data_IF_954713289857
#
_entry.id   IF_954713289857
#
_cell.length_a   1.000
_cell.length_b   1.000
_cell.length_c   1.000
_cell.angle_alpha   90.00
_cell.angle_beta   90.00
_cell.angle_gamma   90.00
#
_symmetry.space_group_name_H-M   'P 1'
#
loop_
_entity.id
_entity.type
_entity.pdbx_description
1 polymer ?
#
# COMPACT_ATOMS: atom_id res chain seq x y z
N UNK A 1 -4.96 -15.92 2.12
CA UNK A 1 -5.18 -14.91 0.37
C UNK A 1 -3.83 -14.98 0.28
N UNK A 2 -2.96 -15.22 -0.92
CA UNK A 2 -1.79 -14.64 -0.92
C UNK A 2 -1.98 -13.81 -2.72
N UNK A 3 -1.44 -12.53 -2.79
CA UNK A 3 -1.62 -11.76 -3.88
C UNK A 3 0.07 -11.42 -4.52
N UNK A 4 0.35 -11.13 -5.23
CA UNK A 4 1.32 -10.80 -6.25
C UNK A 4 1.25 -9.91 -7.50
N UNK A 5 1.74 -8.64 -7.37
CA UNK A 5 1.28 -7.86 -8.45
C UNK A 5 2.94 -6.76 -8.49
N UNK A 6 3.01 -6.78 -9.65
CA UNK A 6 4.26 -6.15 -10.23
C UNK A 6 3.93 -4.98 -11.19
N UNK A 7 4.48 -3.82 -11.34
CA UNK A 7 4.82 -2.75 -11.96
C UNK A 7 5.96 -2.26 -12.23
N UNK A 8 6.33 -2.02 -13.69
CA UNK A 8 7.91 -1.34 -13.91
C UNK A 8 7.37 0.63 -13.95
N UNK A 9 8.21 1.23 -13.28
CA UNK A 9 8.31 2.49 -13.02
C UNK A 9 9.43 2.93 -13.76
N UNK A 10 9.25 4.27 -14.66
CA UNK A 10 10.55 5.10 -15.09
C UNK A 10 10.89 6.14 -14.24
N UNK A 11 11.57 5.53 -13.04
CA UNK A 11 11.81 5.90 -11.80
C UNK A 11 12.99 5.49 -11.40
N UNK A 12 13.70 5.79 -10.60
CA UNK A 12 15.16 5.11 -9.74
C UNK A 12 14.07 4.27 -8.75
N UNK A 13 14.82 3.23 -8.18
CA UNK A 13 14.28 2.66 -7.04
C UNK A 13 13.82 3.85 -5.38
N UNK A 14 15.29 4.58 -5.50
CA UNK A 14 15.15 5.68 -4.66
C UNK A 14 13.43 6.16 -4.48
N UNK A 15 13.75 7.13 -5.59
CA UNK A 15 12.31 7.82 -5.60
C UNK A 15 10.98 7.19 -5.39
N UNK A 16 10.93 6.06 -6.29
CA UNK A 16 10.05 5.08 -5.81
C UNK A 16 9.54 4.93 -4.29
N UNK A 17 10.49 3.99 -3.79
CA UNK A 17 10.50 4.43 -2.40
C UNK A 17 10.33 5.25 -1.34
N UNK A 18 10.86 6.56 -1.72
CA UNK A 18 10.29 7.43 -1.18
C UNK A 18 9.12 7.94 -1.18
N UNK A 19 8.23 7.88 -2.29
CA UNK A 19 7.26 8.24 -2.44
C UNK A 19 5.86 7.43 -1.39
N UNK A 20 6.43 5.91 -1.20
CA UNK A 20 5.34 5.19 -0.67
C UNK A 20 5.75 4.77 0.93
N UNK A 21 7.01 5.15 1.01
CA UNK A 21 7.35 5.46 2.49
C UNK A 21 6.48 6.66 3.09
N UNK A 22 6.44 8.24 2.26
CA UNK A 22 5.54 8.79 3.20
C UNK A 22 3.80 8.90 2.69
N UNK A 23 3.16 7.73 2.44
CA UNK A 23 2.15 7.57 2.13
C UNK A 23 0.99 8.31 2.20
N UNK A 24 1.23 9.17 3.84
CA UNK A 24 0.48 9.82 4.39
C UNK A 24 0.34 11.18 3.95
N UNK A 25 1.64 12.03 3.20
CA UNK A 25 1.99 12.51 2.45
C UNK A 25 0.92 13.34 1.28
N UNK A 26 0.65 12.36 0.64
CA UNK A 26 -0.21 12.23 -0.83
C UNK A 26 -1.54 12.13 -0.85
N UNK A 27 -1.96 12.77 -1.77
CA UNK A 27 -3.38 13.12 -1.53
C UNK A 27 -4.00 11.71 -2.21
N UNK A 28 -5.17 10.85 -1.65
CA UNK A 28 -5.69 9.66 -2.22
C UNK A 28 -6.19 9.73 -3.46
N UNK A 29 -6.16 8.57 -4.40
CA UNK A 29 -6.49 8.29 -5.77
C UNK A 29 -8.22 9.16 -5.62
N UNK A 30 -8.62 9.61 -6.72
CA UNK A 30 -10.15 9.87 -6.73
C UNK A 30 -11.00 8.64 -6.73
N UNK A 31 -11.42 8.37 -6.26
CA UNK A 31 -12.73 7.22 -5.99
C UNK A 31 -11.81 5.96 -4.57
N UNK A 32 -10.97 6.46 -4.63
CA UNK A 32 -10.47 5.98 -3.25
C UNK A 32 -11.13 5.48 -2.55
N UNK A 33 -11.35 4.75 -2.19
CA UNK A 33 -12.55 3.85 -0.80
C UNK A 33 -11.25 4.49 0.82
N UNK A 34 -10.22 4.46 0.57
CA UNK A 34 -9.49 5.49 2.07
C UNK A 34 -9.90 7.05 2.34
N UNK A 35 -10.72 7.28 3.03
CA UNK A 35 -11.20 8.50 3.49
C UNK A 35 -10.16 9.22 4.41
N UNK A 36 -9.71 8.55 5.83
CA UNK A 36 -8.39 9.02 6.42
C UNK A 36 -6.70 8.00 6.03
N UNK A 37 -5.79 9.08 5.88
CA UNK A 37 -4.84 8.39 6.51
C UNK A 37 -4.02 8.94 7.35
N UNK A 38 -3.58 8.68 8.35
CA UNK A 38 -2.85 9.59 9.03
C UNK A 38 -1.94 8.63 9.89
N UNK A 39 -0.46 8.49 10.16
CA UNK A 39 0.24 9.02 10.86
C UNK A 39 0.26 8.70 12.21
N UNK A 40 0.62 7.85 13.03
CA UNK A 40 -0.26 7.64 14.14
C UNK A 40 1.13 8.34 15.17
N UNK A 41 2.54 7.87 14.91
CA UNK A 41 3.96 7.89 15.72
C UNK A 41 4.73 8.90 15.18
N UNK A 42 5.27 9.75 16.11
CA UNK A 42 6.07 11.16 15.90
C UNK A 42 7.14 10.16 15.20
N UNK A 43 8.15 11.37 14.55
CA UNK A 43 9.36 11.14 14.31
C UNK A 43 9.31 10.76 12.47
N UNK A 44 10.83 10.57 12.18
CA UNK A 44 10.96 10.13 10.57
C UNK A 44 10.68 8.56 10.65
N UNK A 45 9.88 8.26 9.76
CA UNK A 45 9.42 7.08 9.03
C UNK A 45 10.31 5.77 9.00
N UNK A 46 9.76 4.83 9.74
CA UNK A 46 11.08 3.96 9.85
C UNK A 46 10.01 2.59 10.42
N UNK A 47 11.40 1.60 11.30
CA UNK A 47 10.27 0.29 11.50
C UNK A 47 9.64 0.92 12.78
N UNK A 48 8.54 0.32 13.17
CA UNK A 48 7.59 1.29 14.07
C UNK A 48 6.71 2.20 14.12
N UNK A 49 6.88 2.46 12.61
CA UNK A 49 6.10 3.55 12.67
C UNK A 49 4.80 3.02 12.00
N UNK A 50 3.88 3.83 12.62
CA UNK A 50 2.47 2.76 12.46
C UNK A 50 1.51 4.24 11.86
N UNK A 51 0.28 3.49 11.22
CA UNK A 51 -0.45 4.60 10.28
C UNK A 51 -2.30 3.98 10.83
N UNK A 52 -2.78 4.88 10.83
CA UNK A 52 -4.20 4.74 10.83
C UNK A 52 -5.04 4.70 9.59
N UNK A 53 -5.88 3.74 9.41
CA UNK A 53 -6.71 4.03 8.01
C UNK A 53 -8.15 4.06 8.35
N UNK A 54 -8.83 5.17 7.74
CA UNK A 54 -10.49 4.66 7.62
C UNK A 54 -10.35 4.47 6.26
N UNK A 55 -11.57 3.24 6.35
CA UNK A 55 -11.82 2.51 4.79
C UNK A 55 -13.06 2.79 5.03
N UNK A 56 -13.89 2.93 3.25
CA UNK A 56 -15.18 2.82 3.03
C UNK A 56 -15.71 1.54 2.42
N UNK A 57 -15.53 0.36 3.45
CA UNK A 57 -15.49 -1.33 2.72
C UNK A 57 -17.28 -1.36 1.85
N UNK A 58 -18.23 -0.48 2.26
CA UNK A 58 -19.11 -0.76 1.55
C UNK A 58 -19.94 0.83 2.38
N UNK A 59 -21.25 0.73 1.16
CA UNK A 59 -21.68 2.10 1.24
C UNK A 59 -22.14 2.80 2.83
N UNK A 60 -22.59 1.39 3.39
CA UNK A 60 -23.17 2.12 4.96
C UNK A 60 -21.95 1.60 5.99
N UNK A 61 -21.28 1.29 5.71
CA UNK A 61 -20.61 0.33 6.65
C UNK A 61 -18.31 1.43 6.20
N UNK A 62 -17.81 1.20 7.59
CA UNK A 62 -16.86 2.08 7.45
C UNK A 62 -15.99 1.42 8.54
N UNK A 63 -14.59 0.89 8.52
CA UNK A 63 -13.52 -0.48 8.84
C UNK A 63 -12.24 0.84 8.92
N UNK A 64 -11.73 0.71 10.03
CA UNK A 64 -10.54 1.24 10.85
C UNK A 64 -8.99 0.11 10.62
N UNK A 65 -8.54 0.37 9.91
CA UNK A 65 -7.01 -0.40 10.00
C UNK A 65 -6.19 0.18 10.61
N UNK A 66 -5.29 -0.30 11.55
CA UNK A 66 -3.99 -0.01 11.48
C UNK A 66 -3.06 -0.90 11.24
N UNK A 67 -1.55 -0.21 11.16
CA UNK A 67 -0.83 -0.75 10.10
C UNK A 67 0.85 -0.02 10.60
N UNK A 68 1.65 -1.07 11.05
CA UNK A 68 3.35 -0.43 11.32
C UNK A 68 3.97 -1.33 10.70
N UNK A 69 4.95 -0.06 10.31
CA UNK A 69 6.18 -0.90 9.41
C UNK A 69 7.30 -1.93 10.11
N UNK A 70 7.66 -2.77 9.85
CA UNK A 70 8.12 -4.22 10.08
C UNK A 70 8.98 -4.34 9.36
N UNK A 71 9.89 -3.91 8.43
CA UNK A 71 10.90 -4.04 7.71
C UNK A 71 11.25 -2.18 6.92
N UNK A 72 12.08 -1.73 6.98
CA UNK A 72 12.40 -0.71 6.47
C UNK A 72 14.39 -0.97 5.79
N UNK A 73 14.28 -0.96 4.70
CA UNK A 73 15.47 -1.28 4.31
C UNK A 73 15.65 -0.50 2.54
N UNK A 74 15.59 1.40 2.61
CA UNK A 74 15.91 2.12 1.86
C UNK A 74 16.99 1.63 0.85
N UNK A 75 16.93 1.50 -0.45
CA UNK A 75 15.49 1.65 -1.06
C UNK A 75 15.06 0.36 -1.92
N UNK A 76 15.52 -0.37 -1.21
CA UNK A 76 15.13 -1.82 -1.56
C UNK A 76 13.63 -3.00 -0.76
N UNK A 77 13.79 -2.63 0.22
CA UNK A 77 12.19 -3.24 0.89
C UNK A 77 11.73 -2.35 2.08
N UNK A 78 10.00 -2.48 1.86
CA UNK A 78 9.68 -1.73 2.67
C UNK A 78 8.33 -2.54 3.11
N UNK A 79 7.89 -3.10 4.77
CA UNK A 79 7.31 -3.83 4.27
C UNK A 79 6.58 -3.27 5.96
N UNK A 80 5.08 -3.69 6.43
CA UNK A 80 3.84 -3.64 6.83
C UNK A 80 3.21 -4.68 7.26
N UNK A 81 3.21 -4.29 9.08
CA UNK A 81 2.02 -5.36 8.89
C UNK A 81 0.28 -4.58 9.69
N UNK A 82 -0.47 -5.28 8.81
CA UNK A 82 -1.81 -4.52 8.90
C UNK A 82 -3.03 -5.28 9.65
N UNK A 83 -4.12 -4.78 10.74
CA UNK A 83 -5.05 -5.68 10.99
C UNK A 83 -6.05 -4.07 11.33
N UNK A 84 -7.20 -4.78 11.49
CA UNK A 84 -8.67 -3.90 11.34
C UNK A 84 -9.91 -4.35 10.89
N UNK A 85 -11.31 -4.15 11.00
CA UNK A 85 -11.95 -4.18 9.69
C UNK A 85 -12.49 -5.78 9.66
N UNK A 86 -11.85 -6.64 10.28
CA UNK A 86 -12.34 -7.90 10.01
C UNK A 86 -10.81 -8.86 9.55
N UNK A 87 -9.85 -8.18 9.45
CA UNK A 87 -8.69 -8.76 8.65
C UNK A 87 -7.75 -8.41 9.39
N UNK A 88 -6.72 -9.19 8.84
CA UNK A 88 -5.21 -8.80 9.30
C UNK A 88 -4.55 -9.61 8.09
N UNK A 89 -3.11 -8.62 8.17
CA UNK A 89 -2.60 -9.31 7.01
C UNK A 89 -0.41 -8.63 6.76
N UNK A 90 0.28 -9.18 6.28
CA UNK A 90 1.03 -8.60 5.74
C UNK A 90 1.25 -7.94 4.48
N UNK A 91 1.82 -6.69 4.41
CA UNK A 91 2.19 -6.07 2.68
C UNK A 91 3.58 -5.96 3.05
N UNK A 92 4.38 -6.72 1.67
CA UNK A 92 6.18 -6.31 1.50
C UNK A 92 5.65 -5.62 0.13
N UNK A 93 6.82 -4.38 -0.51
CA UNK A 93 7.02 -3.81 -1.62
C UNK A 93 8.63 -4.53 -1.40
N UNK A 94 8.86 -4.80 -2.58
CA UNK A 94 10.37 -4.53 -3.03
C UNK A 94 10.78 -4.16 -4.24
N UNK A 95 11.78 -3.17 -4.53
CA UNK A 95 12.17 -2.36 -5.14
C UNK A 95 13.34 -2.97 -5.71
N UNK A 96 13.27 -3.51 -7.40
CA UNK A 96 14.24 -3.59 -8.14
C UNK A 96 14.62 -3.04 -9.02
N UNK A 97 16.06 -2.55 -9.50
CA UNK A 97 16.37 -1.93 -10.60
C UNK A 97 16.22 -2.31 -11.50
N UNK A 98 15.67 -1.75 -12.56
CA UNK A 98 15.91 -1.95 -13.65
C UNK A 98 16.43 -1.37 -14.71
N UNK A 99 16.57 -1.20 -15.92
CA UNK A 99 17.28 -0.71 -16.93
C UNK A 99 17.22 0.75 -17.42
N UNK A 100 15.95 1.02 -17.06
CA UNK A 100 15.08 2.33 -16.99
C UNK A 100 14.61 2.67 -16.01
N UNK A 101 15.01 2.39 -14.95
CA UNK A 101 13.81 2.66 -13.81
C UNK A 101 13.57 1.39 -12.78
N UNK A 102 12.65 1.16 -12.23
CA UNK A 102 12.38 0.34 -11.36
C UNK A 102 11.10 -0.56 -11.72
N UNK A 103 11.35 -2.23 -10.90
CA UNK A 103 9.78 -3.21 -10.98
C UNK A 103 10.00 -2.99 -9.20
N UNK A 104 8.43 -2.47 -8.76
CA UNK A 104 8.22 -2.64 -8.14
C UNK A 104 7.20 -4.26 -8.36
N UNK A 105 7.42 -4.63 -7.07
CA UNK A 105 6.83 -5.93 -6.48
C UNK A 105 5.99 -5.71 -5.42
N UNK A 106 4.58 -6.08 -5.32
CA UNK A 106 3.93 -6.26 -4.42
C UNK A 106 3.51 -6.98 -3.70
N UNK A 107 3.74 -7.96 -2.84
CA UNK A 107 3.38 -9.11 -2.18
C UNK A 107 2.27 -8.83 -1.03
N UNK A 108 1.06 -9.57 -0.78
CA UNK A 108 0.34 -9.49 0.00
C UNK A 108 -0.65 -10.68 1.01
N UNK A 109 -0.53 -10.81 2.15
CA UNK A 109 -0.99 -12.04 2.45
C UNK A 109 -2.36 -11.62 3.76
N UNK A 110 -3.16 -11.95 3.47
CA UNK A 110 -4.76 -11.63 4.00
C UNK A 110 -5.38 -12.60 5.16
N UNK A 111 -5.70 -12.56 5.89
CA UNK A 111 -6.60 -13.25 6.38
C UNK A 111 -7.92 -12.59 7.05
N UNK A 112 -8.47 -13.45 6.84
CA UNK A 112 -10.17 -13.02 7.25
C UNK A 112 -10.73 -13.70 7.84
N UNK A 113 -11.88 -12.64 9.16
CA UNK A 113 -12.14 -13.21 10.37
C UNK A 113 -13.73 -13.85 9.86
N UNK A 114 -14.33 -14.64 10.69
CA UNK A 114 -15.99 -14.63 11.03
C UNK A 114 -16.57 -14.84 9.43
N UNK A 115 -17.62 -14.07 9.12
CA UNK A 115 -18.15 -14.21 7.99
C UNK A 115 -17.45 -13.81 6.68
N UNK A 116 -16.70 -12.93 6.70
CA UNK A 116 -15.49 -13.10 5.28
C UNK A 116 -14.76 -13.77 4.67
N UNK A 117 -14.47 -14.53 5.60
CA UNK A 117 -13.81 -15.74 5.18
C UNK A 117 -14.45 -16.54 3.78
N UNK A 118 -16.51 -16.72 3.63
CA UNK A 118 -16.51 -17.30 3.00
C UNK A 118 -16.64 -16.46 1.83
N UNK A 119 -16.80 -14.82 1.60
CA UNK A 119 -16.32 -14.54 0.45
C UNK A 119 -15.22 -13.82 -0.22
N UNK A 120 -14.49 -15.00 0.72
CA UNK A 120 -12.83 -14.84 -0.06
C UNK A 120 -12.89 -14.39 -1.60
N UNK A 121 -13.48 -15.38 -2.78
CA UNK A 121 -12.80 -15.31 -3.67
C UNK A 121 -13.91 -14.45 -4.54
N UNK A 122 -14.50 -13.89 -3.97
CA UNK A 122 -15.38 -12.37 -4.78
C UNK A 122 -13.95 -11.16 -4.27
N UNK A 123 -13.98 -11.31 -2.71
CA UNK A 123 -13.02 -10.02 -2.48
C UNK A 123 -11.66 -10.12 -3.08
N UNK A 124 -11.54 -11.39 -3.31
CA UNK A 124 -9.97 -11.25 -3.60
C UNK A 124 -10.04 -11.07 -5.04
N UNK A 125 -10.86 -11.13 -6.26
CA UNK A 125 -11.26 -10.35 -7.63
C UNK A 125 -11.25 -9.06 -7.96
N UNK A 126 -11.73 -8.68 -6.64
CA UNK A 126 -11.66 -6.78 -6.04
C UNK A 126 -10.67 -6.37 -5.80
N UNK A 127 -10.24 -7.48 -4.69
CA UNK A 127 -8.87 -6.79 -4.08
C UNK A 127 -7.85 -6.48 -5.21
N UNK A 128 -7.55 -7.85 -6.18
CA UNK A 128 -6.91 -7.77 -7.23
C UNK A 128 -6.91 -6.26 -8.08
N UNK A 129 -8.12 -5.91 -8.92
CA UNK A 129 -8.58 -4.80 -9.58
C UNK A 129 -8.02 -4.04 -8.91
N UNK A 130 -8.00 -3.60 -7.87
CA UNK A 130 -7.95 -2.45 -7.02
C UNK A 130 -6.57 -1.82 -6.91
N UNK A 131 -5.76 -3.36 -6.56
CA UNK A 131 -4.01 -3.35 -6.11
C UNK A 131 -3.77 -2.98 -7.50
N UNK A 132 -3.99 -3.48 -8.38
CA UNK A 132 -3.88 -3.21 -10.13
C UNK A 132 -3.73 -1.91 -10.11
N UNK A 133 -5.15 -1.39 -10.10
CA UNK A 133 -5.25 -0.01 -10.15
C UNK A 133 -4.29 1.32 -9.61
N UNK A 134 -4.20 0.93 -8.45
CA UNK A 134 -3.61 1.38 -7.29
C UNK A 134 -1.89 1.55 -8.14
N UNK A 135 -1.48 0.87 -8.39
CA UNK A 135 -0.03 0.79 -9.00
C UNK A 135 -0.16 1.58 -9.88
N UNK A 136 -1.18 1.30 -11.17
CA UNK A 136 -0.70 1.87 -12.40
C UNK A 136 -1.23 3.64 -11.82
N UNK A 137 -1.73 3.80 -10.77
CA UNK A 137 -1.87 5.44 -10.36
C UNK A 137 -0.72 5.88 -9.57
N UNK A 138 0.15 5.20 -8.72
CA UNK A 138 1.85 5.24 -8.80
C UNK A 138 2.62 5.52 -9.47
N UNK A 139 2.37 4.69 -10.30
CA UNK A 139 3.31 4.53 -11.42
C UNK A 139 2.82 6.21 -12.48
N UNK A 140 1.59 6.51 -12.53
CA UNK A 140 1.32 7.92 -13.24
C UNK A 140 1.95 8.92 -13.02
N UNK A 141 1.74 9.06 -11.15
CA UNK A 141 1.61 9.65 -10.64
C UNK A 141 3.44 10.40 -10.74
N UNK A 142 4.21 9.38 -10.37
CA UNK A 142 5.56 8.96 -10.55
C UNK A 142 6.13 9.87 -11.84
N UNK A 143 6.02 9.17 -13.22
CA UNK A 143 6.05 9.37 -14.44
C UNK A 143 5.71 10.70 -14.70
N UNK A 144 4.47 10.94 -14.46
CA UNK A 144 3.82 12.66 -14.67
C UNK A 144 4.29 13.55 -14.35
N UNK A 145 5.49 13.61 -13.76
CA UNK A 145 6.60 14.83 -13.38
C UNK A 145 6.93 15.25 -11.86
N UNK A 146 5.71 14.18 -10.94
CA UNK A 146 5.31 14.45 -9.70
C UNK A 146 6.53 14.60 -9.30
N UNK A 147 6.96 15.61 -8.30
CA UNK A 147 8.25 15.84 -7.77
C UNK A 147 8.46 15.27 -6.17
N UNK A 148 8.48 14.29 -6.18
CA UNK A 148 8.53 13.88 -4.29
C UNK A 148 9.62 15.08 -3.82
N UNK A 149 9.37 15.83 -3.16
CA UNK A 149 10.44 16.36 -1.92
C UNK A 149 10.42 15.31 -1.19
N UNK A 150 11.61 15.29 -1.69
CA UNK A 150 12.65 14.53 -0.65
C UNK A 150 13.07 14.78 0.71
#
# INVERSE_FOLDING_TARGET
MYLELSISINRQPADVFAFLRDKDKYPQEEGSPVLVLEKTTPGPTGVGTCYREVVQMLPFYRGEILSEITRFEPPEYLEEDFRGAGMQGHLAYQFLPEKEGTKLIQRETLDYQGLLRFCEPVIRLMLDRRLRARLEDIKAVLEGGFIVAG
#
